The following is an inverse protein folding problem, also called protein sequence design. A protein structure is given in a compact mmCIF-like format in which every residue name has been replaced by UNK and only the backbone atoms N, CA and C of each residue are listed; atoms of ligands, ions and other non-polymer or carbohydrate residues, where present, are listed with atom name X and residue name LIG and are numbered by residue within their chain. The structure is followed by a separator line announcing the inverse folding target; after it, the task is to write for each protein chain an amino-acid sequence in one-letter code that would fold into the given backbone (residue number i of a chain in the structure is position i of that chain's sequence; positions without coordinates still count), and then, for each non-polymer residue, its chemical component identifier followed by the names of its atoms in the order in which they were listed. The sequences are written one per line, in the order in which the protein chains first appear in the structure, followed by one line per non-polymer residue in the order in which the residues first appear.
data_IF_225401826318
#
_entry.id   IF_225401826318
#
_cell.length_a   1.000
_cell.length_b   1.000
_cell.length_c   1.000
_cell.angle_alpha   90.00
_cell.angle_beta   90.00
_cell.angle_gamma   90.00
#
_symmetry.space_group_name_H-M   'P 1'
#
loop_
_entity.id
_entity.type
_entity.pdbx_description
1 polymer ?
#
# COMPACT_ATOMS: atom_id res chain seq x y z
N UNK A 1 -1.32 -46.53 32.69
CA UNK A 1 -1.86 -45.49 32.29
C UNK A 1 -2.03 -44.17 33.44
N UNK A 2 -0.69 -43.30 32.67
CA UNK A 2 -1.59 -41.73 33.29
C UNK A 2 -2.15 -41.25 31.61
N UNK A 3 -3.08 -40.57 31.88
CA UNK A 3 -3.54 -40.01 31.17
C UNK A 3 -3.18 -38.39 31.14
N UNK A 4 -2.24 -38.03 30.02
CA UNK A 4 -1.24 -36.80 30.26
C UNK A 4 -3.08 -35.85 29.95
N UNK A 5 -3.10 -34.88 30.71
CA UNK A 5 -3.91 -33.78 30.51
C UNK A 5 -3.72 -32.99 29.07
N UNK A 6 -4.62 -32.92 28.30
CA UNK A 6 -4.02 -32.29 26.98
C UNK A 6 -5.01 -30.86 27.41
N UNK A 7 -3.87 -30.01 27.67
CA UNK A 7 -4.44 -28.26 28.10
C UNK A 7 -5.04 -28.04 26.83
N UNK A 8 -6.14 -27.57 27.05
CA UNK A 8 -7.18 -26.63 25.78
C UNK A 8 -5.97 -25.45 25.24
N UNK A 9 -5.78 -25.52 23.53
CA UNK A 9 -4.87 -24.83 23.14
C UNK A 9 -5.77 -23.39 23.51
N UNK A 10 -5.37 -22.28 23.89
CA UNK A 10 -5.68 -20.80 23.89
C UNK A 10 -5.88 -20.06 22.34
N UNK A 11 -7.34 -20.48 21.56
CA UNK A 11 -7.19 -20.06 20.34
C UNK A 11 -7.64 -18.38 20.59
N UNK A 12 -6.14 -17.46 20.19
CA UNK A 12 -6.13 -16.23 20.26
C UNK A 12 -7.00 -15.56 19.17
N UNK A 13 -8.09 -15.11 19.66
CA UNK A 13 -9.25 -13.90 18.63
C UNK A 13 -8.41 -12.83 18.74
N UNK A 14 -8.38 -12.27 17.02
CA UNK A 14 -7.72 -11.48 16.60
C UNK A 14 -8.92 -9.90 17.50
N UNK A 15 -8.53 -9.08 17.67
CA UNK A 15 -9.38 -7.88 18.18
C UNK A 15 -10.14 -7.54 16.84
N UNK A 16 -11.12 -7.10 17.26
CA UNK A 16 -12.30 -6.65 16.65
C UNK A 16 -12.21 -5.21 16.70
N UNK A 17 -11.67 -5.07 15.53
CA UNK A 17 -11.17 -3.23 15.09
C UNK A 17 -12.47 -2.57 15.01
N UNK A 18 -12.84 -1.45 15.55
CA UNK A 18 -13.57 -0.59 15.69
C UNK A 18 -13.74 -0.24 14.23
N UNK A 19 -15.25 0.17 14.27
CA UNK A 19 -15.66 0.77 12.81
C UNK A 19 -15.14 1.89 12.48
N UNK A 20 -14.46 2.12 11.10
CA UNK A 20 -13.63 3.51 10.61
C UNK A 20 -14.90 4.73 10.81
N UNK A 21 -14.10 5.73 11.20
CA UNK A 21 -15.26 7.24 11.57
C UNK A 21 -15.31 7.30 10.06
N UNK A 22 -16.97 7.59 10.10
CA UNK A 22 -17.57 7.70 9.01
C UNK A 22 -17.10 9.69 8.48
N UNK A 23 -17.29 9.70 7.00
CA UNK A 23 -17.12 11.36 7.18
C UNK A 23 -18.19 12.23 6.99
N UNK A 24 -18.37 13.20 8.00
CA UNK A 24 -18.93 13.88 8.57
C UNK A 24 -19.16 15.32 7.99
N UNK A 25 -17.90 16.16 8.06
CA UNK A 25 -17.78 17.10 7.50
C UNK A 25 -17.64 17.34 6.00
N UNK A 26 -18.37 18.66 5.83
CA UNK A 26 -18.62 19.03 3.91
C UNK A 26 -17.90 20.52 3.86
N UNK A 27 -16.55 19.94 3.11
CA UNK A 27 -16.07 21.78 3.05
C UNK A 27 -16.68 21.88 1.53
N UNK A 28 -17.32 22.97 1.17
CA UNK A 28 -17.40 24.36 -0.04
C UNK A 28 -16.07 24.94 -0.50
N UNK A 29 -15.88 24.25 -1.67
CA UNK A 29 -14.81 24.68 -1.97
C UNK A 29 -14.94 25.74 -3.22
N UNK A 30 -15.09 27.01 -3.53
CA UNK A 30 -15.08 28.08 -4.89
C UNK A 30 -14.23 27.69 -5.46
N UNK A 31 -14.82 27.32 -7.05
CA UNK A 31 -13.93 27.24 -8.07
C UNK A 31 -14.29 27.69 -9.25
N UNK A 32 -13.72 28.44 -10.17
CA UNK A 32 -13.70 28.80 -11.17
C UNK A 32 -14.05 28.10 -12.16
N UNK A 33 -14.93 28.09 -13.07
CA UNK A 33 -15.36 26.95 -14.70
C UNK A 33 -14.34 25.92 -15.26
N UNK A 34 -13.13 26.50 -15.29
CA UNK A 34 -11.87 26.14 -15.92
C UNK A 34 -11.04 25.50 -15.06
N UNK A 35 -10.82 25.40 -14.05
CA UNK A 35 -10.21 25.56 -12.78
C UNK A 35 -11.06 23.59 -13.06
N UNK A 36 -12.39 23.90 -12.78
CA UNK A 36 -13.30 22.75 -12.69
C UNK A 36 -12.72 21.52 -13.65
N UNK A 37 -12.91 22.12 -14.37
CA UNK A 37 -12.75 21.25 -15.70
C UNK A 37 -11.12 20.77 -15.82
N UNK A 38 -9.98 21.28 -15.10
CA UNK A 38 -8.68 21.05 -15.20
C UNK A 38 -8.69 20.19 -14.32
N UNK A 39 -9.26 20.06 -12.96
CA UNK A 39 -9.05 19.31 -11.99
C UNK A 39 -9.68 17.84 -12.17
N UNK A 40 -10.80 18.12 -13.26
CA UNK A 40 -11.54 16.63 -13.72
C UNK A 40 -10.88 15.40 -14.83
N UNK A 41 -10.42 16.57 -15.53
CA UNK A 41 -9.32 16.19 -16.69
C UNK A 41 -8.05 15.60 -15.86
N UNK A 42 -7.34 15.96 -14.66
CA UNK A 42 -6.38 15.44 -14.09
C UNK A 42 -7.19 14.49 -13.08
N UNK A 43 -8.37 14.40 -12.62
CA UNK A 43 -9.03 13.46 -12.07
C UNK A 43 -8.78 12.00 -12.80
N UNK A 44 -9.51 12.25 -13.79
CA UNK A 44 -9.73 11.40 -14.87
C UNK A 44 -8.82 10.39 -15.71
N UNK A 45 -7.35 11.33 -15.71
CA UNK A 45 -5.96 10.95 -16.02
C UNK A 45 -5.68 10.05 -15.01
N UNK A 46 -5.75 10.24 -13.53
CA UNK A 46 -5.05 9.74 -12.44
C UNK A 46 -5.66 8.10 -11.58
N UNK A 47 -7.39 8.08 -12.76
CA UNK A 47 -8.13 7.15 -12.94
C UNK A 47 -8.83 7.18 -11.76
N UNK A 48 -9.34 8.45 -11.48
CA UNK A 48 -10.53 8.72 -10.35
C UNK A 48 -11.59 8.53 -10.38
N UNK A 49 -12.52 8.19 -10.47
CA UNK A 49 -14.14 8.03 -10.61
C UNK A 49 -14.62 9.45 -10.26
N UNK A 50 -14.13 10.04 -9.12
CA UNK A 50 -15.28 11.49 -8.86
C UNK A 50 -14.22 12.42 -8.05
N UNK A 51 -14.69 13.41 -7.88
CA UNK A 51 -13.61 14.67 -7.96
C UNK A 51 -12.98 15.09 -6.50
N UNK A 52 -13.78 14.09 -5.59
CA UNK A 52 -13.56 14.57 -3.81
C UNK A 52 -12.42 13.29 -3.39
N UNK A 53 -12.36 11.99 -4.19
CA UNK A 53 -11.93 11.19 -3.22
C UNK A 53 -10.07 12.07 -4.01
N UNK A 54 -10.30 12.15 -5.17
CA UNK A 54 -8.55 12.60 -6.02
C UNK A 54 -8.38 14.02 -5.53
N UNK A 55 -9.17 15.01 -5.00
CA UNK A 55 -8.99 16.30 -4.10
C UNK A 55 -8.23 15.81 -2.98
N UNK A 56 -8.91 14.92 -2.15
CA UNK A 56 -8.58 14.18 -0.95
C UNK A 56 -7.38 13.94 -1.02
N UNK A 57 -7.11 12.94 -1.71
CA UNK A 57 -5.56 12.42 -1.67
C UNK A 57 -4.74 13.47 -2.02
N UNK A 58 -4.66 14.26 -3.06
CA UNK A 58 -3.83 15.83 -3.35
C UNK A 58 -3.52 16.09 -1.90
N UNK A 59 -4.43 16.37 -0.98
CA UNK A 59 -3.98 17.20 -0.27
C UNK A 59 -4.08 16.71 1.44
N UNK A 60 -4.43 15.11 1.50
CA UNK A 60 -3.67 14.22 2.60
C UNK A 60 -2.17 13.23 2.16
N UNK A 61 -2.06 12.97 0.85
CA UNK A 61 -1.15 12.59 0.66
C UNK A 61 0.35 13.77 -0.27
N UNK A 62 -0.07 14.37 -0.31
CA UNK A 62 0.72 15.09 -1.14
C UNK A 62 1.62 15.22 -2.23
N UNK A 63 1.47 14.20 -2.56
CA UNK A 63 1.72 13.59 -4.04
C UNK A 63 0.48 11.98 -4.84
N UNK A 64 -0.29 12.95 -5.48
CA UNK A 64 -1.24 11.99 -6.53
C UNK A 64 0.09 11.24 -6.97
N UNK A 65 0.47 10.13 -7.29
CA UNK A 65 1.19 9.71 -8.38
C UNK A 65 -0.03 8.89 -9.43
N UNK A 66 0.90 10.01 -10.38
CA UNK A 66 -0.24 9.52 -11.66
C UNK A 66 0.55 7.66 -11.61
N UNK A 67 -0.56 7.35 -11.45
CA UNK A 67 -0.30 5.47 -11.53
C UNK A 67 -0.01 5.23 -13.83
N UNK A 68 0.83 5.38 -14.23
CA UNK A 68 1.21 5.24 -15.02
C UNK A 68 0.08 3.87 -15.60
N UNK A 69 -0.49 3.41 -16.69
CA UNK A 69 -1.15 2.06 -16.48
C UNK A 69 0.00 1.25 -16.67
N UNK A 70 0.47 0.47 -16.56
CA UNK A 70 1.17 -0.57 -16.46
C UNK A 70 1.24 -0.98 -18.20
N UNK A 71 2.38 -1.32 -18.75
CA UNK A 71 1.69 -1.23 -20.35
C UNK A 71 1.53 -3.18 -20.51
N UNK A 72 0.15 -2.90 -21.11
CA UNK A 72 -0.27 -4.71 -21.40
C UNK A 72 0.47 -5.38 -21.19
N UNK A 73 1.82 -5.48 -21.82
CA UNK A 73 2.62 -6.73 -21.53
C UNK A 73 3.06 -7.25 -20.32
N UNK A 74 3.13 -6.25 -19.19
CA UNK A 74 3.46 -6.48 -18.07
C UNK A 74 2.72 -6.78 -16.78
N UNK A 75 1.41 -6.10 -17.09
CA UNK A 75 0.57 -6.24 -15.80
C UNK A 75 0.46 -7.34 -15.07
N UNK A 76 0.30 -8.45 -15.57
CA UNK A 76 0.25 -9.67 -14.90
C UNK A 76 1.48 -10.17 -13.86
N UNK A 77 2.58 -9.65 -14.09
CA UNK A 77 4.20 -9.80 -13.89
C UNK A 77 3.91 -8.42 -12.38
N UNK A 78 3.31 -7.56 -12.74
CA UNK A 78 3.12 -6.13 -11.64
C UNK A 78 2.56 -7.01 -10.47
N UNK A 79 0.88 -7.22 -11.00
CA UNK A 79 0.27 -7.88 -10.16
C UNK A 79 1.07 -8.32 -8.69
N UNK A 80 1.71 -9.59 -9.57
CA UNK A 80 1.86 -10.67 -8.49
C UNK A 80 3.33 -10.20 -7.60
N UNK A 81 4.11 -9.27 -8.30
CA UNK A 81 4.99 -8.63 -7.36
C UNK A 81 4.28 -8.00 -6.60
N UNK A 82 2.96 -7.41 -6.80
CA UNK A 82 2.08 -6.72 -5.59
C UNK A 82 1.79 -7.29 -4.46
N UNK A 83 1.45 -8.33 -4.68
CA UNK A 83 0.97 -9.84 -3.45
C UNK A 83 2.08 -10.30 -3.35
N UNK A 84 3.25 -10.32 -3.70
CA UNK A 84 4.52 -10.62 -2.82
C UNK A 84 4.72 -9.36 -1.94
N UNK A 85 4.43 -8.24 -2.05
CA UNK A 85 4.86 -6.99 -1.44
C UNK A 85 3.92 -6.98 -0.37
N UNK A 86 2.76 -7.36 -0.61
CA UNK A 86 1.68 -7.29 0.43
C UNK A 86 1.83 -8.58 1.49
N UNK A 87 2.37 -9.35 1.21
CA UNK A 87 2.81 -10.24 1.66
C UNK A 87 3.93 -10.36 3.02
N UNK A 88 5.38 -9.78 2.27
CA UNK A 88 5.76 -9.86 3.64
C UNK A 88 5.52 -8.54 4.43
N UNK A 89 4.60 -7.47 4.21
CA UNK A 89 4.30 -6.38 4.99
C UNK A 89 3.50 -7.33 5.89
N UNK A 90 2.71 -8.49 5.48
CA UNK A 90 1.93 -9.00 7.12
C UNK A 90 3.25 -9.50 7.90
N UNK A 91 4.12 -10.33 7.20
CA UNK A 91 4.74 -11.01 7.98
C UNK A 91 6.05 -9.76 8.67
N UNK A 92 6.46 -8.68 8.45
CA UNK A 92 6.56 -7.80 9.17
C UNK A 92 5.95 -6.95 10.41
N UNK A 93 4.35 -7.19 9.96
CA UNK A 93 3.62 -6.58 10.93
C UNK A 93 3.49 -7.81 12.20
N UNK A 94 3.45 -8.90 11.33
CA UNK A 94 3.37 -10.24 12.89
C UNK A 94 4.55 -10.74 13.35
N UNK A 95 5.60 -9.79 13.00
CA UNK A 95 6.85 -9.79 14.04
C UNK A 95 6.65 -9.07 14.68
N UNK A 96 6.65 -7.65 14.43
CA UNK A 96 6.33 -6.21 14.99
C UNK A 96 5.55 -6.97 16.37
N UNK A 97 4.63 -7.12 16.23
CA UNK A 97 3.56 -7.70 16.85
C UNK A 97 4.07 -8.96 18.04
N UNK A 98 4.40 -9.91 17.52
CA UNK A 98 5.29 -11.10 18.27
C UNK A 98 6.22 -10.13 19.16
N UNK A 99 7.20 -8.94 19.32
CA UNK A 99 8.05 -8.74 19.70
C UNK A 99 7.34 -8.03 20.71
N UNK A 100 6.34 -7.35 20.08
CA UNK A 100 5.58 -6.37 21.19
C UNK A 100 4.71 -7.18 22.54
N UNK A 101 4.69 -8.32 22.03
CA UNK A 101 4.08 -9.59 23.32
C UNK A 101 5.40 -10.46 23.67
N UNK A 102 6.37 -9.65 23.50
CA UNK A 102 7.03 -10.44 24.56
C UNK A 102 8.41 -11.58 23.94
N UNK A 103 7.50 -12.08 22.65
CA UNK A 103 8.15 -13.35 22.38
C UNK A 103 9.82 -13.12 21.40
N UNK A 104 10.28 -14.51 22.29
CA UNK A 104 11.51 -13.95 21.84
C UNK A 104 12.13 -14.48 20.23
N UNK A 105 11.97 -13.12 19.16
CA UNK A 105 12.54 -13.74 18.13
C UNK A 105 13.89 -13.65 17.91
N UNK A 106 14.58 -14.93 17.62
CA UNK A 106 16.31 -15.11 18.04
C UNK A 106 16.53 -14.30 16.78
N UNK A 107 16.21 -14.58 15.99
CA UNK A 107 16.79 -13.77 13.83
C UNK A 107 15.28 -12.98 13.95
N UNK A 108 15.79 -11.36 13.59
CA UNK A 108 15.07 -10.29 13.07
C UNK A 108 15.37 -9.67 11.71
N UNK A 109 14.40 -10.84 11.00
CA UNK A 109 14.98 -10.63 9.31
C UNK A 109 13.91 -9.07 8.82
N UNK A 110 13.66 -8.35 9.72
CA UNK A 110 13.02 -6.99 8.89
C UNK A 110 14.09 -6.35 8.34
N UNK A 111 15.50 -6.47 8.48
CA UNK A 111 16.05 -5.46 7.43
C UNK A 111 16.43 -6.18 5.96
N UNK A 112 16.42 -7.70 6.03
CA UNK A 112 16.04 -8.49 4.58
C UNK A 112 14.87 -8.05 4.40
N UNK A 113 13.96 -8.07 4.92
CA UNK A 113 12.58 -7.95 4.20
C UNK A 113 12.13 -6.33 3.70
N UNK A 114 12.83 -5.69 4.52
CA UNK A 114 12.85 -4.25 3.88
C UNK A 114 13.67 -4.26 2.61
N UNK A 115 15.14 -4.70 2.40
CA UNK A 115 15.64 -4.97 1.15
C UNK A 115 15.00 -5.87 -0.04
N UNK A 116 14.15 -6.73 0.78
CA UNK A 116 13.43 -7.28 -0.76
C UNK A 116 12.27 -6.47 -1.29
N UNK A 117 11.37 -5.61 -0.23
CA UNK A 117 10.59 -4.66 -0.69
C UNK A 117 10.71 -3.63 -1.03
N UNK A 118 12.78 -3.18 -1.43
CA UNK A 118 13.11 -2.37 -1.87
C UNK A 118 13.32 -3.06 -3.50
N UNK A 119 13.93 -4.12 -3.55
CA UNK A 119 14.02 -4.96 -5.10
C UNK A 119 13.12 -4.81 -6.04
N UNK A 120 11.80 -5.49 -5.21
CA UNK A 120 10.51 -5.48 -5.83
C UNK A 120 9.91 -4.36 -6.51
N UNK A 121 10.18 -2.93 -5.81
CA UNK A 121 9.37 -1.89 -6.10
C UNK A 121 10.44 -1.47 -7.61
N UNK A 122 11.65 -2.00 -7.46
CA UNK A 122 12.64 -1.62 -8.49
C UNK A 122 12.24 -2.35 -10.00
N UNK A 123 11.68 -3.72 -9.68
CA UNK A 123 11.22 -4.70 -10.58
C UNK A 123 10.39 -3.87 -11.38
N UNK A 124 9.31 -3.63 -10.17
CA UNK A 124 7.61 -2.86 -11.27
C UNK A 124 8.22 -1.42 -11.68
N UNK A 125 8.72 -0.57 -10.89
CA UNK A 125 9.55 0.52 -12.00
C UNK A 125 9.91 0.16 -13.23
N UNK A 126 10.91 -0.58 -13.13
CA UNK A 126 11.66 -1.09 -15.02
C UNK A 126 10.70 -1.71 -15.61
N UNK A 127 9.62 -2.61 -15.18
CA UNK A 127 8.19 -2.67 -15.43
C UNK A 127 7.61 -2.09 -16.73
N UNK A 128 7.35 -0.95 -15.80
CA UNK A 128 6.64 0.40 -16.24
C UNK A 128 7.61 0.91 -16.64
N UNK A 129 8.71 0.89 -17.34
CA UNK A 129 9.54 1.56 -18.67
C UNK A 129 9.87 2.81 -17.94
N UNK A 130 9.95 3.02 -16.64
CA UNK A 130 10.58 4.27 -15.66
C UNK A 130 12.12 4.38 -14.83
N UNK A 131 12.51 2.97 -15.77
CA UNK A 131 14.06 3.31 -15.30
C UNK A 131 15.55 4.06 -16.12
N UNK A 132 14.70 4.61 -17.11
CA UNK A 132 15.66 5.44 -17.56
C UNK A 132 15.47 6.64 -18.11
N UNK A 133 15.24 7.83 -17.17
CA UNK A 133 14.90 9.50 -17.68
C UNK A 133 16.00 10.21 -17.23
N UNK A 134 17.15 9.91 -16.63
CA UNK A 134 18.15 9.99 -16.17
C UNK A 134 19.46 10.39 -16.86
N UNK A 135 19.57 9.66 -18.13
CA UNK A 135 21.01 9.59 -19.07
C UNK A 135 20.55 9.85 -20.54
N UNK A 136 19.74 10.88 -21.03
CA UNK A 136 20.00 11.24 -22.19
C UNK A 136 19.65 12.70 -22.08
N UNK A 137 20.27 13.56 -21.99
CA UNK A 137 20.46 15.05 -21.81
C UNK A 137 21.81 15.48 -21.41
N UNK A 138 22.89 15.03 -22.02
CA UNK A 138 24.23 16.22 -22.59
C UNK A 138 25.42 15.30 -22.92
#
# INVERSE_FOLDING_TARGET
MPKSKTTPKKVYKAPKQSPKPLKDTKILLPLTSEQKSEWQKRASDAGYKSLTPFIRDCVERGKIYVTLPAPLINEKTYVELNKIGINLNQITRRMNEAVKIGLPITDNPTALIKELQSQIKEVQLQLLGLSDISAHDS
#
